data_IF_858869818472
#
_entry.id   IF_858869818472
#
_cell.length_a   1.000
_cell.length_b   1.000
_cell.length_c   1.000
_cell.angle_alpha   90.00
_cell.angle_beta   90.00
_cell.angle_gamma   90.00
#
_symmetry.space_group_name_H-M   'P 1'
#
loop_
_entity.id
_entity.type
_entity.pdbx_description
1 polymer ?
#
# COMPACT_ATOMS: atom_id res chain seq x y z
N UNK A 1 45.49 10.04 8.49
CA UNK A 1 43.97 10.23 9.69
C UNK A 1 43.10 10.53 8.83
N UNK A 2 42.61 9.76 7.98
CA UNK A 2 41.55 9.90 7.03
C UNK A 2 40.78 9.10 5.95
N UNK A 3 41.31 7.65 6.02
CA UNK A 3 40.65 6.92 4.97
C UNK A 3 39.91 5.78 6.10
N UNK A 4 39.58 5.55 6.62
CA UNK A 4 38.79 4.57 7.71
C UNK A 4 37.55 4.55 8.00
N UNK A 5 37.26 6.02 7.61
CA UNK A 5 35.55 6.58 8.21
C UNK A 5 34.35 6.50 6.79
N UNK A 6 34.78 5.95 5.73
CA UNK A 6 34.23 5.90 4.45
C UNK A 6 33.53 4.17 4.21
N UNK A 7 33.94 3.20 4.59
CA UNK A 7 33.61 2.05 4.28
C UNK A 7 32.55 1.54 5.15
N UNK A 8 31.85 2.56 6.06
CA UNK A 8 31.06 1.78 6.65
C UNK A 8 29.29 1.93 6.78
N UNK A 9 28.80 2.41 5.45
CA UNK A 9 27.49 2.68 5.25
C UNK A 9 26.88 2.22 3.93
N UNK A 10 27.85 0.32 3.35
CA UNK A 10 27.01 0.50 1.83
C UNK A 10 26.50 -1.12 2.84
N UNK A 11 25.31 -1.27 3.17
CA UNK A 11 24.84 -2.90 4.02
C UNK A 11 23.83 -2.84 2.19
N UNK A 12 24.76 -3.48 1.31
CA UNK A 12 23.64 -4.54 0.29
C UNK A 12 22.86 -5.44 0.86
N UNK A 13 21.90 -4.81 1.26
CA UNK A 13 20.92 -6.35 1.65
C UNK A 13 20.45 -7.35 -0.04
N UNK A 14 21.60 -7.74 -0.29
CA UNK A 14 21.21 -8.76 -1.77
C UNK A 14 19.99 -10.10 -1.14
N UNK A 15 18.63 -9.49 -1.47
CA UNK A 15 17.75 -10.61 -1.15
C UNK A 15 18.15 -11.84 -2.72
N UNK A 16 18.54 -12.30 -2.86
CA UNK A 16 18.70 -13.50 -3.71
C UNK A 16 17.53 -14.66 -3.63
N UNK A 17 16.65 -14.38 -4.16
CA UNK A 17 15.20 -15.69 -4.34
C UNK A 17 15.38 -16.99 -5.56
N UNK A 18 16.07 -17.65 -4.68
CA UNK A 18 16.19 -19.22 -5.85
C UNK A 18 16.48 -19.88 -4.80
N UNK A 19 15.91 -19.70 -4.08
CA UNK A 19 16.34 -21.32 -2.70
C UNK A 19 17.46 -21.41 -1.84
N UNK A 20 18.34 -21.23 -2.18
CA UNK A 20 19.99 -21.49 -1.15
C UNK A 20 20.23 -19.80 -1.06
N UNK A 21 20.79 -19.77 -0.18
CA UNK A 21 21.80 -18.77 0.95
C UNK A 21 21.09 -17.43 1.66
N UNK A 22 21.29 -17.52 2.27
CA UNK A 22 20.82 -16.05 2.91
C UNK A 22 21.74 -15.55 3.45
N UNK A 23 23.03 -14.60 2.66
CA UNK A 23 23.92 -13.84 3.28
C UNK A 23 23.76 -12.67 4.00
N UNK A 24 23.86 -12.94 5.89
CA UNK A 24 23.80 -12.18 7.07
C UNK A 24 25.19 -11.37 6.41
N UNK A 25 25.43 -10.17 6.00
CA UNK A 25 27.00 -9.57 6.28
C UNK A 25 27.07 -9.07 7.61
N UNK A 26 27.67 -9.40 8.78
CA UNK A 26 27.57 -8.96 9.91
C UNK A 26 29.14 -7.93 9.86
N UNK A 27 28.94 -7.01 10.33
CA UNK A 27 30.38 -6.07 10.12
C UNK A 27 31.02 -6.48 11.36
N UNK A 28 32.59 -6.49 10.93
CA UNK A 28 33.44 -7.09 12.38
C UNK A 28 33.93 -8.27 12.63
N UNK A 29 32.95 -9.52 11.82
CA UNK A 29 33.14 -10.52 12.51
C UNK A 29 33.15 -11.71 11.02
N UNK A 30 34.45 -12.36 11.13
CA UNK A 30 34.87 -13.97 10.47
C UNK A 30 33.62 -14.26 9.81
N UNK A 31 33.25 -14.45 8.60
CA UNK A 31 32.21 -14.85 8.24
C UNK A 31 31.88 -16.48 8.46
N UNK A 32 31.11 -17.07 9.69
CA UNK A 32 30.90 -17.87 10.27
C UNK A 32 29.54 -18.65 9.39
N UNK A 33 30.24 -19.61 8.13
CA UNK A 33 28.84 -20.13 7.74
C UNK A 33 28.20 -20.73 8.09
N UNK A 34 27.20 -20.47 9.59
CA UNK A 34 26.48 -21.41 9.79
C UNK A 34 25.32 -21.68 8.03
N UNK A 35 25.58 -23.16 8.18
CA UNK A 35 24.41 -23.87 7.39
C UNK A 35 23.61 -23.69 8.48
N UNK A 36 23.10 -22.71 8.56
CA UNK A 36 21.04 -23.06 8.96
C UNK A 36 20.45 -23.92 8.42
N UNK A 37 20.28 -24.83 8.89
CA UNK A 37 19.31 -26.20 9.10
C UNK A 37 18.50 -25.40 8.05
N UNK A 38 18.20 -25.78 6.46
CA UNK A 38 17.07 -24.79 5.52
C UNK A 38 15.75 -25.28 5.72
N UNK A 39 15.95 -27.06 6.31
CA UNK A 39 14.98 -27.90 5.99
C UNK A 39 13.71 -27.19 7.20
N UNK A 40 14.23 -26.70 8.34
CA UNK A 40 13.59 -26.91 9.02
C UNK A 40 12.57 -25.09 9.56
N UNK A 41 13.23 -24.52 8.98
CA UNK A 41 12.70 -22.74 8.53
C UNK A 41 11.73 -23.15 7.33
N UNK A 42 12.29 -23.40 6.29
CA UNK A 42 11.24 -23.71 4.97
C UNK A 42 9.73 -24.65 5.41
N UNK A 43 10.50 -25.92 6.15
CA UNK A 43 9.13 -26.46 6.28
C UNK A 43 8.14 -26.05 7.11
N UNK A 44 8.76 -24.81 7.91
CA UNK A 44 8.15 -24.06 9.18
C UNK A 44 7.34 -22.97 8.34
N UNK A 45 8.02 -22.42 7.43
CA UNK A 45 7.31 -21.33 6.54
C UNK A 45 6.28 -21.99 5.89
N UNK A 46 6.41 -22.62 5.21
CA UNK A 46 5.34 -23.61 4.40
C UNK A 46 4.30 -24.10 5.37
N UNK A 47 4.23 -24.53 6.61
CA UNK A 47 3.28 -24.52 7.59
C UNK A 47 2.23 -23.34 7.95
N UNK A 48 3.23 -22.49 7.92
CA UNK A 48 2.79 -21.45 8.67
C UNK A 48 1.89 -21.15 7.62
N UNK A 49 2.07 -20.73 6.19
CA UNK A 49 1.29 -20.40 4.45
C UNK A 49 -0.19 -21.30 4.75
N UNK A 50 0.56 -22.42 5.36
CA UNK A 50 -1.21 -23.79 5.27
C UNK A 50 -1.93 -23.16 5.86
N UNK A 51 -1.64 -22.68 7.31
CA UNK A 51 -2.57 -22.16 8.26
C UNK A 51 -3.00 -20.83 7.57
N UNK A 52 -2.75 -20.28 7.80
CA UNK A 52 -2.63 -18.54 7.33
C UNK A 52 -4.42 -19.25 6.13
N UNK A 53 -4.13 -20.21 5.08
CA UNK A 53 -4.78 -20.28 4.13
C UNK A 53 -6.05 -21.00 4.54
N UNK A 54 -5.51 -21.95 5.08
CA UNK A 54 -6.87 -22.82 6.20
C UNK A 54 -7.63 -21.48 6.73
N UNK A 55 -7.12 -20.83 8.26
CA UNK A 55 -7.63 -20.11 8.01
C UNK A 55 -8.83 -19.31 7.11
N UNK A 56 -8.32 -18.64 6.30
CA UNK A 56 -8.75 -17.66 5.23
C UNK A 56 -10.04 -18.53 5.01
N UNK A 57 -9.80 -19.92 4.66
CA UNK A 57 -10.65 -20.97 4.13
C UNK A 57 -12.15 -20.99 5.12
N UNK A 58 -11.64 -21.31 6.70
CA UNK A 58 -12.65 -21.46 7.46
C UNK A 58 -13.39 -20.22 7.81
N UNK A 59 -13.20 -19.22 7.76
CA UNK A 59 -13.39 -17.97 7.61
C UNK A 59 -14.45 -18.00 6.97
N UNK A 60 -13.99 -18.08 5.15
CA UNK A 60 -14.87 -17.84 4.16
C UNK A 60 -16.26 -19.05 3.92
N UNK A 61 -16.16 -20.12 4.61
CA UNK A 61 -16.98 -21.21 5.05
C UNK A 61 -18.09 -20.95 5.93
N UNK A 62 -17.76 -20.12 7.19
CA UNK A 62 -18.13 -19.85 8.34
C UNK A 62 -19.23 -18.68 8.16
N UNK A 63 -18.70 -17.75 7.38
CA UNK A 63 -19.49 -16.41 6.65
C UNK A 63 -20.46 -17.03 5.63
N UNK A 64 -20.19 -17.89 5.01
CA UNK A 64 -21.25 -18.97 4.39
C UNK A 64 -22.18 -19.34 4.74
N UNK A 65 -21.88 -19.64 5.74
CA UNK A 65 -23.24 -20.58 6.59
C UNK A 65 -23.86 -20.03 7.48
N UNK A 66 -23.50 -18.74 8.18
CA UNK A 66 -23.94 -18.20 8.88
C UNK A 66 -24.71 -17.06 7.90
N UNK A 67 -24.46 -16.66 6.69
CA UNK A 67 -25.40 -15.65 6.00
C UNK A 67 -26.29 -16.22 5.02
N UNK A 68 -26.30 -17.55 5.47
CA UNK A 68 -27.23 -19.34 4.81
C UNK A 68 -27.51 -19.24 3.37
N UNK A 69 -25.98 -19.04 2.81
CA UNK A 69 -25.59 -19.53 1.40
C UNK A 69 -25.46 -17.57 0.31
N UNK A 70 -26.30 -16.65 1.23
CA UNK A 70 -26.18 -15.62 0.22
C UNK A 70 -24.79 -15.05 0.18
N UNK A 71 -23.62 -15.14 0.91
CA UNK A 71 -22.25 -15.18 0.85
C UNK A 71 -21.49 -15.33 -0.41
N UNK A 72 -22.02 -16.63 -1.24
CA UNK A 72 -21.66 -17.11 -2.44
C UNK A 72 -22.40 -16.63 -3.53
N UNK A 73 -23.39 -15.52 -3.75
CA UNK A 73 -23.82 -14.93 -4.59
C UNK A 73 -22.85 -14.21 -5.27
N UNK A 74 -23.13 -14.35 -6.95
CA UNK A 74 -22.28 -13.75 -7.81
C UNK A 74 -21.65 -12.23 -7.67
N UNK A 75 -22.81 -11.25 -6.99
CA UNK A 75 -22.81 -10.23 -6.57
C UNK A 75 -21.74 -10.01 -5.49
N UNK A 76 -21.72 -11.29 -4.46
CA UNK A 76 -20.57 -10.61 -3.58
C UNK A 76 -18.96 -10.99 -4.06
N UNK A 77 -18.67 -12.48 -5.18
CA UNK A 77 -17.60 -12.32 -5.45
C UNK A 77 -17.02 -11.20 -6.60
N UNK A 78 -18.37 -10.48 -7.17
CA UNK A 78 -17.60 -9.37 -8.21
C UNK A 78 -17.61 -8.35 -7.22
N UNK A 79 -18.16 -7.56 -5.92
CA UNK A 79 -17.64 -7.14 -4.88
C UNK A 79 -16.26 -7.20 -4.32
N UNK A 80 -15.86 -8.62 -4.22
CA UNK A 80 -14.61 -8.72 -3.88
C UNK A 80 -13.56 -9.04 -4.68
N UNK A 81 -14.02 -8.72 -6.05
CA UNK A 81 -13.22 -8.80 -6.88
C UNK A 81 -12.95 -7.06 -7.11
N UNK A 82 -13.79 -6.51 -7.01
CA UNK A 82 -13.43 -5.32 -7.41
C UNK A 82 -12.60 -4.35 -5.83
N UNK A 83 -12.96 -5.04 -5.17
CA UNK A 83 -11.51 -4.75 -4.20
C UNK A 83 -10.51 -5.31 -3.88
N UNK A 84 -10.54 -6.59 -4.48
CA UNK A 84 -8.84 -6.76 -5.44
C UNK A 84 -8.00 -6.39 -6.31
N UNK A 85 -8.87 -5.74 -6.85
CA UNK A 85 -8.25 -4.96 -7.97
C UNK A 85 -7.79 -3.65 -7.63
N UNK A 86 -8.20 -3.03 -6.41
CA UNK A 86 -8.22 -1.41 -5.86
C UNK A 86 -6.92 -2.06 -4.83
N UNK A 87 -6.62 -3.10 -4.13
CA UNK A 87 -5.66 -3.53 -3.15
C UNK A 87 -4.68 -4.04 -4.36
N UNK A 88 -4.48 -4.54 -5.25
CA UNK A 88 -3.96 -4.92 -6.46
C UNK A 88 -2.78 -3.54 -6.95
N UNK A 89 -3.09 -2.76 -7.43
CA UNK A 89 -3.01 -1.32 -7.78
C UNK A 89 -2.04 -0.81 -6.76
N UNK A 90 -2.96 -0.57 -5.49
CA UNK A 90 -2.23 -0.37 -3.51
C UNK A 90 -0.52 -1.42 -3.87
N UNK A 91 -0.76 -2.18 -3.63
CA UNK A 91 0.31 -3.07 -3.54
C UNK A 91 1.18 -3.01 -4.48
N UNK A 92 1.30 -2.75 -5.53
CA UNK A 92 2.34 -2.30 -6.56
C UNK A 92 3.36 -1.13 -5.82
N UNK A 93 1.97 -0.18 -5.83
CA UNK A 93 2.82 1.26 -5.38
C UNK A 93 3.50 0.68 -3.80
N UNK A 94 2.94 0.58 -2.67
CA UNK A 94 3.47 -0.23 -1.82
C UNK A 94 4.80 -0.80 -1.77
N UNK A 95 4.98 -1.98 -3.20
CA UNK A 95 5.74 -2.66 -3.33
C UNK A 95 7.69 -1.82 -3.55
N UNK A 96 6.99 -1.17 -4.65
CA UNK A 96 8.07 -0.04 -4.71
C UNK A 96 9.10 0.72 -3.74
N UNK A 97 8.38 1.31 -2.97
CA UNK A 97 8.32 1.62 -1.19
C UNK A 97 9.48 0.79 -0.11
N UNK A 98 9.02 -0.41 -0.32
CA UNK A 98 9.39 -1.34 0.31
C UNK A 98 10.45 -2.09 -0.82
N UNK A 99 10.51 -1.84 -1.75
CA UNK A 99 12.19 -2.02 -2.55
C UNK A 99 12.63 -1.10 -1.91
N UNK A 100 12.63 0.01 -2.08
CA UNK A 100 13.81 0.83 -1.43
C UNK A 100 14.25 0.62 -0.07
N UNK A 101 13.68 -0.33 0.95
CA UNK A 101 14.08 -0.02 2.41
C UNK A 101 13.03 0.99 2.67
N UNK A 102 12.44 1.97 2.45
CA UNK A 102 10.89 2.53 3.29
C UNK A 102 9.96 2.32 3.70
N UNK A 103 9.35 2.72 4.44
CA UNK A 103 8.05 2.40 4.81
C UNK A 103 6.62 3.53 5.06
N UNK A 104 6.22 3.50 3.77
CA UNK A 104 5.15 4.79 4.15
C UNK A 104 3.77 4.52 4.47
N UNK A 105 3.29 5.59 5.51
CA UNK A 105 2.35 5.13 6.17
C UNK A 105 1.20 6.28 5.77
N UNK A 106 1.83 7.51 4.95
CA UNK A 106 0.76 8.49 3.88
C UNK A 106 -0.08 7.30 2.83
N UNK A 107 0.41 6.35 1.96
CA UNK A 107 -0.62 5.67 0.79
C UNK A 107 -2.21 5.65 0.78
N UNK A 108 -2.68 5.48 2.11
CA UNK A 108 -4.33 5.13 2.39
C UNK A 108 -4.49 6.68 2.72
N UNK A 109 -4.09 7.12 3.79
CA UNK A 109 -4.86 8.95 3.62
C UNK A 109 -4.76 9.86 2.58
N UNK A 110 -3.70 9.45 1.76
CA UNK A 110 -3.47 10.48 0.24
C UNK A 110 -4.46 9.79 -0.16
N UNK A 111 -4.40 8.44 -0.58
CA UNK A 111 -5.95 8.01 -1.49
C UNK A 111 -6.79 8.79 -0.93
N UNK A 112 -7.21 8.44 0.23
CA UNK A 112 -8.15 9.21 0.66
C UNK A 112 -8.87 10.34 0.74
N UNK A 113 -7.26 11.57 0.71
CA UNK A 113 -7.55 13.15 0.29
C UNK A 113 -7.93 13.34 -1.31
N UNK A 114 -7.09 12.50 -2.02
CA UNK A 114 -7.43 12.50 -3.39
C UNK A 114 -8.67 12.27 -3.99
N UNK A 115 -9.66 11.16 -3.15
CA UNK A 115 -10.82 11.11 -3.81
C UNK A 115 -11.93 11.77 -3.04
N UNK A 116 -11.54 12.61 -1.70
CA UNK A 116 -12.50 13.31 -1.02
C UNK A 116 -12.44 14.93 -2.04
N UNK A 117 -11.52 15.33 -2.20
CA UNK A 117 -11.01 16.51 -2.66
C UNK A 117 -11.61 16.40 -4.20
N UNK A 118 -11.25 15.68 -5.04
CA UNK A 118 -11.92 15.60 -5.96
C UNK A 118 -13.33 14.95 -6.40
N UNK A 119 -13.68 14.80 -5.96
CA UNK A 119 -14.99 14.52 -5.37
C UNK A 119 -16.22 14.94 -5.03
N UNK A 120 -15.63 16.32 -4.27
CA UNK A 120 -16.35 17.35 -3.20
C UNK A 120 -16.54 18.40 -4.07
N UNK A 121 -15.01 18.18 -5.01
CA UNK A 121 -14.99 19.59 -6.29
C UNK A 121 -16.09 19.26 -7.52
N UNK A 122 -16.44 18.03 -7.42
CA UNK A 122 -17.15 17.08 -8.62
C UNK A 122 -18.37 17.81 -7.97
N UNK A 123 -18.90 17.36 -7.18
CA UNK A 123 -20.10 17.82 -6.71
C UNK A 123 -20.65 19.27 -6.17
N UNK A 124 -19.75 19.78 -5.44
CA UNK A 124 -20.48 20.74 -5.09
C UNK A 124 -19.77 22.49 -6.05
N UNK A 125 -18.93 22.29 -6.93
CA UNK A 125 -18.01 22.93 -7.89
C UNK A 125 -18.49 23.35 -9.13
N UNK A 126 -19.50 21.86 -9.48
CA UNK A 126 -19.97 21.72 -10.50
C UNK A 126 -18.81 20.97 -11.56
N UNK A 127 -17.47 20.47 -11.06
CA UNK A 127 -16.21 20.65 -11.77
C UNK A 127 -16.56 19.10 -12.99
N UNK A 128 -16.19 19.16 -14.16
CA UNK A 128 -16.56 17.83 -14.89
C UNK A 128 -15.82 16.69 -14.32
N UNK A 129 -15.99 15.36 -14.50
CA UNK A 129 -15.63 14.21 -13.80
C UNK A 129 -14.20 13.97 -14.72
N UNK A 130 -14.17 14.19 -15.84
CA UNK A 130 -12.60 13.84 -16.44
C UNK A 130 -11.49 15.10 -15.40
N UNK A 131 -12.14 16.40 -15.51
CA UNK A 131 -11.36 17.26 -14.61
C UNK A 131 -10.92 16.96 -13.05
N UNK A 132 -12.08 16.26 -12.60
CA UNK A 132 -11.82 15.56 -10.51
C UNK A 132 -10.88 14.49 -10.71
N UNK A 133 -10.95 13.92 -12.21
CA UNK A 133 -10.55 12.56 -12.06
C UNK A 133 -8.70 12.87 -12.13
N UNK A 134 -8.43 13.83 -13.08
CA UNK A 134 -6.90 14.66 -13.06
C UNK A 134 -6.64 15.32 -12.14
N UNK A 135 -7.72 15.99 -11.17
CA UNK A 135 -7.37 16.41 -10.10
C UNK A 135 -6.78 15.70 -8.89
N UNK A 136 -7.22 14.61 -8.97
CA UNK A 136 -6.84 13.39 -7.82
C UNK A 136 -5.77 12.63 -8.26
N UNK A 137 -5.19 12.56 -9.53
CA UNK A 137 -4.09 12.35 -9.91
C UNK A 137 -2.95 13.27 -9.44
N UNK A 138 -3.09 14.62 -10.08
CA UNK A 138 -2.54 15.88 -9.32
C UNK A 138 -1.86 15.77 -8.00
N UNK A 139 -3.16 16.14 -7.43
CA UNK A 139 -3.27 15.54 -5.53
C UNK A 139 -1.54 14.81 -5.21
N UNK A 140 -2.18 13.24 -6.00
CA UNK A 140 -1.37 11.90 -5.29
C UNK A 140 0.22 12.17 -6.22
N UNK A 141 0.36 12.86 -7.13
CA UNK A 141 1.61 13.36 -7.25
C UNK A 141 2.34 14.45 -6.53
N UNK A 142 1.67 15.34 -6.76
CA UNK A 142 2.28 16.15 -5.32
C UNK A 142 2.92 15.75 -4.12
N UNK A 143 2.11 15.19 -3.55
CA UNK A 143 2.40 14.30 -1.79
C UNK A 143 3.16 13.08 -2.43
N UNK A 144 3.17 12.61 -3.72
CA UNK A 144 4.59 11.60 -4.35
C UNK A 144 5.88 12.30 -4.23
N UNK A 145 6.02 13.83 -4.67
CA UNK A 145 7.19 14.36 -5.15
C UNK A 145 7.27 14.91 -3.59
N UNK A 146 6.50 15.61 -2.70
CA UNK A 146 7.51 16.20 -1.67
C UNK A 146 7.39 14.94 -0.66
N UNK A 147 7.26 13.66 -0.32
CA UNK A 147 7.90 12.67 0.51
C UNK A 147 9.02 12.05 -0.30
N UNK A 148 8.90 12.24 -1.56
CA UNK A 148 10.29 11.76 -1.98
C UNK A 148 11.36 12.75 -2.31
N UNK A 149 11.27 14.20 -2.28
CA UNK A 149 12.38 14.98 -2.00
C UNK A 149 12.49 14.97 -0.70
N UNK A 150 11.86 14.79 0.72
CA UNK A 150 11.81 15.24 1.98
C UNK A 150 13.36 13.69 2.11
N UNK A 151 12.98 12.76 1.49
CA UNK A 151 13.62 11.29 2.08
C UNK A 151 14.61 11.74 1.17
N UNK A 152 14.94 11.90 -0.16
CA UNK A 152 15.51 11.89 -1.10
C UNK A 152 17.13 12.94 -0.90
N UNK A 153 16.57 13.76 -0.63
CA UNK A 153 17.32 15.34 -0.63
C UNK A 153 17.99 15.82 1.22
N UNK A 154 16.32 15.62 1.70
CA UNK A 154 17.21 16.09 3.09
C UNK A 154 17.51 15.07 3.75
N UNK A 155 17.41 13.69 3.25
CA UNK A 155 17.55 12.61 4.18
C UNK A 155 16.33 12.48 5.26
N UNK A 156 15.65 12.75 5.36
CA UNK A 156 14.99 12.57 6.53
C UNK A 156 14.49 10.97 6.37
N UNK A 157 14.44 10.52 7.27
CA UNK A 157 13.76 8.73 7.19
C UNK A 157 11.95 8.78 7.09
N UNK A 158 12.02 7.98 5.92
CA UNK A 158 10.47 7.72 5.31
C UNK A 158 9.69 7.41 6.09
N UNK A 159 9.57 6.39 7.12
CA UNK A 159 8.44 6.81 8.28
C UNK A 159 8.58 7.73 8.30
N UNK A 160 8.86 8.78 9.01
CA UNK A 160 8.48 10.44 9.58
C UNK A 160 7.96 11.17 8.69
N UNK A 161 8.37 11.05 7.66
CA UNK A 161 8.02 12.09 6.14
C UNK A 161 6.66 11.28 6.19
N UNK A 162 6.48 10.02 5.99
CA UNK A 162 5.03 9.62 5.65
C UNK A 162 4.33 9.73 6.65
N UNK A 163 4.74 9.75 7.70
CA UNK A 163 3.29 10.12 9.14
C UNK A 163 3.28 11.54 9.08
N UNK A 164 3.70 12.41 8.67
CA UNK A 164 3.78 13.44 8.60
C UNK A 164 2.79 13.76 7.46
N UNK A 165 2.83 13.54 6.11
CA UNK A 165 2.17 13.17 5.46
C UNK A 165 1.15 13.00 5.39
N UNK A 166 0.36 12.03 6.11
CA UNK A 166 -0.36 10.72 6.49
C UNK A 166 -1.42 12.07 7.09
N UNK A 167 -1.24 12.58 8.00
CA UNK A 167 -1.70 13.68 9.38
C UNK A 167 -2.05 15.27 7.67
N UNK A 168 -1.04 15.33 7.06
CA UNK A 168 -1.13 16.67 6.28
C UNK A 168 -2.52 16.42 5.19
N UNK A 169 -2.44 15.19 4.60
CA UNK A 169 -3.55 14.63 3.73
C UNK A 169 -4.70 14.84 4.43
N UNK A 170 -5.14 14.10 5.62
CA UNK A 170 -6.14 14.26 6.40
C UNK A 170 -6.85 15.15 6.72
N UNK A 171 -6.30 16.56 6.91
CA UNK A 171 -6.16 17.71 7.61
C UNK A 171 -6.75 18.50 6.39
N UNK A 172 -6.04 18.66 4.89
CA UNK A 172 -6.45 19.02 3.64
C UNK A 172 -7.53 18.51 3.48
N UNK A 173 -8.10 17.31 3.43
CA UNK A 173 -9.19 16.37 3.46
C UNK A 173 -10.24 17.22 3.94
N UNK A 174 -10.15 16.84 5.53
CA UNK A 174 -11.18 17.80 6.04
C UNK A 174 -11.62 18.90 5.98
N UNK A 175 -10.93 20.16 5.87
CA UNK A 175 -10.87 21.44 5.84
C UNK A 175 -11.63 21.92 4.70
N UNK A 176 -11.20 20.91 3.62
CA UNK A 176 -11.75 20.97 2.01
C UNK A 176 -12.84 20.95 1.80
N UNK A 177 -13.37 19.33 2.49
CA UNK A 177 -14.69 19.10 2.37
C UNK A 177 -15.63 19.51 3.68
N UNK A 178 -15.20 20.57 4.49
CA UNK A 178 -15.77 20.74 5.61
C UNK A 178 -16.41 19.68 6.35
N UNK A 179 -15.57 19.06 6.39
CA UNK A 179 -15.56 17.69 7.28
C UNK A 179 -17.63 16.57 6.61
N UNK A 180 -17.54 16.93 5.04
CA UNK A 180 -19.04 16.75 4.82
C UNK A 180 -18.51 15.26 4.13
N UNK A 181 -19.46 14.49 3.98
CA UNK A 181 -19.31 13.00 3.29
C UNK A 181 -19.39 13.41 1.44
N UNK A 182 -19.00 12.66 0.71
CA UNK A 182 -18.57 12.69 -0.68
C UNK A 182 -19.00 11.20 -1.21
N UNK A 183 -20.17 11.31 -1.82
CA UNK A 183 -20.61 10.14 -2.78
C UNK A 183 -20.38 10.50 -3.83
N UNK A 184 -19.68 9.38 -4.22
CA UNK A 184 -19.34 9.47 -5.62
C UNK A 184 -20.95 9.11 -6.74
N UNK A 185 -21.15 9.48 -7.87
CA UNK A 185 -21.83 9.08 -9.22
C UNK A 185 -22.25 7.47 -8.68
N UNK A 186 -23.58 7.14 -8.62
CA UNK A 186 -23.76 5.74 -8.76
C UNK A 186 -24.01 5.58 -10.13
N UNK A 187 -23.99 4.37 -10.63
CA UNK A 187 -24.14 3.44 -12.15
C UNK A 187 -25.09 4.19 -12.33
N UNK A 188 -26.50 4.35 -12.06
CA UNK A 188 -27.87 4.80 -11.94
C UNK A 188 -27.77 6.48 -12.95
N UNK A 189 -27.00 7.23 -12.43
CA UNK A 189 -26.31 8.44 -13.19
C UNK A 189 -25.77 8.76 -13.87
N UNK A 190 -26.00 10.00 -14.86
CA UNK A 190 -25.60 10.29 -16.14
C UNK A 190 -24.04 10.28 -16.23
N UNK A 191 -23.62 10.56 -15.18
CA UNK A 191 -22.11 10.54 -14.49
C UNK A 191 -21.39 9.07 -14.13
N UNK A 192 -22.16 8.28 -14.37
CA UNK A 192 -21.91 7.10 -13.48
C UNK A 192 -21.38 5.81 -14.37
N UNK A 193 -21.06 6.09 -15.40
CA UNK A 193 -20.58 5.42 -16.94
C UNK A 193 -19.29 4.60 -16.42
N UNK A 194 -18.54 4.94 -15.56
CA UNK A 194 -17.29 4.23 -14.89
C UNK A 194 -17.33 3.13 -14.05
N UNK A 195 -18.68 2.88 -13.73
CA UNK A 195 -19.66 1.55 -12.75
C UNK A 195 -19.89 0.69 -13.38
N UNK A 196 -19.98 0.97 -14.67
CA UNK A 196 -21.08 -0.15 -15.32
C UNK A 196 -19.75 -0.63 -16.59
N UNK A 197 -18.87 -0.53 -16.06
CA UNK A 197 -17.72 -1.06 -17.45
C UNK A 197 -17.07 -2.37 -16.47
#
# INVERSE_FOLDING_TARGET
>A
MTRERVNCIIRIVIIKWDGSLFYVINYGGKVKGEKIKQNAFVKKAGFNRIILVGVMLLMYLAFGALTKGNFFGMSRILNIMNYVYFLGFLSLGVTFVIATGGIDFSIGPVMFCCALVSGYSFLTHGVPMAVALVLSVVIGLLFGIFNGYLVAYWKVPPFIVSMASMNIAKGIAAVFTKTQSVSWPQASDPNGWYRNS
#
